data_IF_948619876254
#
_entry.id   IF_948619876254
#
_cell.length_a   1.000
_cell.length_b   1.000
_cell.length_c   1.000
_cell.angle_alpha   90.00
_cell.angle_beta   90.00
_cell.angle_gamma   90.00
#
_symmetry.space_group_name_H-M   'P 1'
#
loop_
_entity.id
_entity.type
_entity.pdbx_description
1 polymer ?
#
# COMPACT_ATOMS: atom_id res chain seq x y z
N UNK A 1 8.15 -6.72 -31.47
CA UNK A 1 8.40 -5.52 -32.30
C UNK A 1 8.12 -4.45 -31.28
N UNK A 2 9.07 -3.45 -31.05
CA UNK A 2 8.72 -2.12 -30.44
C UNK A 2 7.57 -1.47 -30.98
N UNK A 3 6.78 -1.41 -30.02
CA UNK A 3 5.19 -1.41 -30.55
C UNK A 3 5.28 0.23 -30.28
N UNK A 4 6.11 1.06 -29.46
CA UNK A 4 5.96 2.51 -29.56
C UNK A 4 7.24 2.89 -28.68
N UNK A 5 7.74 4.63 -29.01
CA UNK A 5 8.25 5.29 -28.60
C UNK A 5 7.55 6.79 -27.63
N UNK A 6 7.81 6.60 -26.32
CA UNK A 6 6.49 7.52 -25.92
C UNK A 6 7.36 8.42 -24.75
N UNK A 7 7.23 9.55 -23.90
CA UNK A 7 7.43 10.20 -23.34
C UNK A 7 6.04 10.29 -21.50
N UNK A 8 6.69 9.44 -20.73
CA UNK A 8 6.73 9.43 -19.23
C UNK A 8 6.97 10.65 -18.18
N UNK A 9 6.53 10.97 -17.67
CA UNK A 9 6.95 11.78 -16.67
C UNK A 9 8.49 12.77 -17.13
N UNK A 10 8.70 12.98 -18.25
CA UNK A 10 10.41 14.02 -18.20
C UNK A 10 11.03 12.69 -19.33
N UNK A 11 10.76 11.59 -18.84
CA UNK A 11 11.95 10.02 -19.27
C UNK A 11 10.99 9.57 -20.69
N UNK A 12 11.96 8.55 -21.63
CA UNK A 12 11.80 8.37 -22.63
C UNK A 12 11.12 6.94 -22.55
N UNK A 13 10.34 6.47 -22.71
CA UNK A 13 9.96 5.34 -22.27
C UNK A 13 9.84 4.52 -23.72
N UNK A 14 10.24 2.81 -23.87
CA UNK A 14 10.24 2.09 -25.04
C UNK A 14 9.09 1.21 -24.96
N UNK A 15 8.18 0.65 -25.50
CA UNK A 15 7.19 -0.53 -25.12
C UNK A 15 7.18 -1.40 -26.16
N UNK A 16 6.97 -2.91 -25.46
CA UNK A 16 6.63 -3.51 -26.66
C UNK A 16 5.89 -4.79 -25.87
N UNK A 17 4.95 -5.58 -26.38
CA UNK A 17 4.56 -7.23 -26.29
C UNK A 17 5.29 -7.77 -25.94
N UNK A 18 5.27 -8.58 -25.15
CA UNK A 18 5.58 -10.18 -24.94
C UNK A 18 4.55 -11.09 -25.42
N UNK A 19 3.32 -10.83 -25.46
CA UNK A 19 1.97 -11.69 -25.98
C UNK A 19 1.56 -11.61 -24.73
N UNK A 20 0.33 -12.77 -24.91
CA UNK A 20 -0.77 -13.09 -23.53
C UNK A 20 0.06 -13.59 -22.62
N UNK A 21 -0.57 -12.67 -21.52
CA UNK A 21 -0.42 -13.47 -19.65
C UNK A 21 -0.95 -14.88 -19.78
N UNK A 22 -0.61 -15.53 -19.38
CA UNK A 22 -1.64 -16.87 -19.56
C UNK A 22 -1.77 -17.02 -17.69
N UNK A 23 -3.24 -15.91 -17.63
CA UNK A 23 -3.84 -15.49 -16.50
C UNK A 23 -5.59 -15.93 -16.57
N UNK A 24 -5.75 -16.19 -15.45
CA UNK A 24 -7.35 -16.39 -15.25
C UNK A 24 -8.09 -15.03 -15.02
N UNK A 25 -7.24 -13.65 -15.24
CA UNK A 25 -7.55 -12.63 -14.94
C UNK A 25 -7.61 -11.65 -16.01
N UNK A 26 -9.43 -11.51 -16.66
CA UNK A 26 -9.71 -10.68 -17.83
C UNK A 26 -9.13 -9.23 -18.17
N UNK A 27 -8.76 -8.60 -16.75
CA UNK A 27 -7.85 -7.60 -16.59
C UNK A 27 -6.42 -6.89 -17.27
N UNK A 28 -6.09 -8.70 -17.19
CA UNK A 28 -4.30 -8.54 -17.63
C UNK A 28 -4.55 -8.93 -19.34
N UNK A 29 -4.38 -9.03 -20.01
CA UNK A 29 -4.47 -9.63 -21.57
C UNK A 29 -3.14 -9.90 -22.35
N UNK A 30 -2.12 -8.71 -22.01
CA UNK A 30 -1.00 -8.55 -22.63
C UNK A 30 0.19 -8.47 -21.62
N UNK A 31 1.65 -8.85 -21.85
CA UNK A 31 2.38 -8.75 -20.93
C UNK A 31 2.70 -7.56 -21.80
N UNK A 32 2.96 -6.21 -21.42
CA UNK A 32 3.95 -5.32 -21.89
C UNK A 32 4.89 -5.07 -20.95
N UNK A 33 5.98 -5.08 -21.56
CA UNK A 33 7.48 -4.51 -21.64
C UNK A 33 7.70 -3.03 -21.79
N UNK A 34 8.19 -2.42 -20.44
CA UNK A 34 8.58 -0.77 -20.97
C UNK A 34 9.66 -0.79 -20.15
N UNK A 35 10.82 -0.01 -20.75
CA UNK A 35 11.96 0.53 -20.20
C UNK A 35 11.95 1.91 -20.56
N UNK A 36 12.76 2.51 -19.22
CA UNK A 36 12.73 4.10 -19.14
C UNK A 36 14.23 4.55 -19.41
N UNK A 37 13.90 5.64 -20.42
CA UNK A 37 15.64 6.16 -19.86
C UNK A 37 15.44 7.82 -20.07
N UNK A 38 16.14 8.17 -19.55
CA UNK A 38 16.61 9.44 -19.59
C UNK A 38 16.49 10.20 -20.55
N UNK A 39 16.60 9.65 -21.79
CA UNK A 39 16.61 9.96 -23.13
C UNK A 39 16.02 9.09 -23.76
N UNK A 40 15.48 9.15 -25.03
CA UNK A 40 15.27 8.27 -26.36
C UNK A 40 16.24 7.55 -26.63
N UNK A 41 17.01 7.50 -27.16
CA UNK A 41 18.29 6.95 -27.57
C UNK A 41 19.26 6.12 -26.17
N UNK A 42 19.28 6.66 -25.17
CA UNK A 42 19.31 5.57 -23.83
C UNK A 42 17.83 4.75 -23.80
N UNK A 43 16.95 5.29 -24.06
CA UNK A 43 15.55 4.04 -23.99
C UNK A 43 15.86 3.65 -24.93
N UNK A 44 16.54 3.35 -26.28
CA UNK A 44 16.48 2.45 -27.18
C UNK A 44 17.48 1.85 -26.91
N UNK A 45 18.52 2.23 -26.48
CA UNK A 45 19.76 1.36 -26.29
C UNK A 45 19.33 0.08 -25.23
N UNK A 46 18.71 0.46 -24.26
CA UNK A 46 18.28 -0.46 -23.30
C UNK A 46 17.27 -1.19 -23.84
N UNK A 47 16.62 -0.91 -24.40
CA UNK A 47 15.66 -2.08 -24.93
C UNK A 47 16.09 -2.52 -26.22
N UNK A 48 17.01 -2.65 -26.77
CA UNK A 48 17.49 -3.44 -27.92
C UNK A 48 18.37 -4.40 -26.35
N UNK A 49 19.56 -4.29 -25.66
CA UNK A 49 19.92 -4.98 -24.82
C UNK A 49 18.88 -5.75 -23.99
N UNK A 50 17.71 -5.40 -23.68
CA UNK A 50 16.80 -6.23 -23.07
C UNK A 50 16.11 -7.51 -24.27
N UNK A 51 15.82 -7.21 -25.78
CA UNK A 51 14.88 -7.49 -26.54
C UNK A 51 16.41 -9.21 -27.01
N UNK A 52 17.69 -8.44 -27.08
CA UNK A 52 18.58 -9.33 -27.34
C UNK A 52 18.97 -10.36 -26.33
N UNK A 53 18.63 -10.10 -25.06
CA UNK A 53 19.01 -10.58 -24.33
C UNK A 53 18.14 -12.40 -24.40
N UNK A 54 18.75 -13.31 -23.89
CA UNK A 54 17.89 -14.63 -23.94
C UNK A 54 17.02 -14.62 -23.04
N UNK A 55 15.54 -14.78 -24.36
CA UNK A 55 14.23 -14.81 -23.40
C UNK A 55 14.19 -15.68 -22.17
N UNK A 56 13.86 -16.23 -21.27
CA UNK A 56 13.61 -17.37 -20.62
C UNK A 56 13.57 -18.80 -21.34
N UNK A 57 14.37 -19.59 -21.71
CA UNK A 57 13.82 -20.16 -22.59
C UNK A 57 13.50 -21.22 -21.66
N UNK A 58 12.51 -22.47 -21.94
CA UNK A 58 11.95 -23.19 -21.02
C UNK A 58 11.85 -23.53 -19.89
N UNK A 59 11.34 -23.38 -18.72
CA UNK A 59 11.68 -23.40 -17.69
C UNK A 59 12.55 -23.54 -17.19
N UNK A 60 13.82 -23.34 -16.86
CA UNK A 60 14.66 -23.37 -16.18
C UNK A 60 14.58 -24.27 -15.00
N UNK A 61 15.62 -24.64 -14.57
CA UNK A 61 15.58 -24.96 -12.92
C UNK A 61 15.66 -23.14 -12.04
N UNK A 62 14.65 -22.94 -11.09
CA UNK A 62 15.12 -21.50 -10.41
C UNK A 62 16.50 -21.33 -10.29
N UNK A 63 16.76 -19.83 -10.43
CA UNK A 63 18.26 -19.48 -10.02
C UNK A 63 18.62 -19.57 -8.43
N UNK A 64 19.63 -20.42 -8.55
CA UNK A 64 20.15 -20.08 -7.10
C UNK A 64 21.60 -19.82 -7.18
N UNK A 65 22.09 -19.61 -5.46
CA UNK A 65 21.61 -18.49 -4.56
C UNK A 65 20.45 -17.81 -5.33
N UNK A 66 19.18 -17.62 -4.54
CA UNK A 66 18.55 -16.30 -4.48
C UNK A 66 19.27 -15.01 -4.40
N UNK A 67 18.42 -13.84 -5.44
CA UNK A 67 19.63 -12.85 -5.21
C UNK A 67 18.88 -12.24 -4.06
N UNK A 68 18.15 -12.34 -3.04
CA UNK A 68 17.72 -11.83 -2.09
C UNK A 68 17.59 -12.95 -1.04
N UNK A 69 17.55 -12.69 0.55
CA UNK A 69 17.65 -13.59 1.53
C UNK A 69 16.18 -13.70 2.09
N UNK A 70 15.25 -14.64 2.76
CA UNK A 70 14.73 -14.33 3.34
C UNK A 70 14.23 -13.66 4.31
N UNK A 71 12.97 -12.39 4.36
CA UNK A 71 13.20 -11.43 5.06
C UNK A 71 13.64 -10.13 4.60
N UNK A 72 14.70 -10.10 3.53
CA UNK A 72 15.63 -8.84 3.28
C UNK A 72 14.54 -7.93 2.97
N UNK A 73 14.91 -6.45 3.35
CA UNK A 73 13.99 -5.58 2.64
C UNK A 73 14.20 -5.59 1.30
N UNK A 74 12.69 -5.14 0.50
CA UNK A 74 13.07 -4.70 -0.76
C UNK A 74 13.74 -3.34 -1.34
N UNK A 75 13.85 -2.82 -0.66
CA UNK A 75 14.60 -1.24 -0.71
C UNK A 75 15.81 -1.02 0.76
N UNK A 76 16.82 -0.37 -0.21
CA UNK A 76 18.08 0.15 0.91
C UNK A 76 17.38 0.84 2.22
N UNK A 77 15.98 0.72 2.57
CA UNK A 77 15.39 1.58 3.14
C UNK A 77 16.03 1.27 5.09
N UNK A 78 15.83 2.67 5.93
CA UNK A 78 15.22 2.29 7.02
C UNK A 78 14.37 2.21 8.11
N UNK A 79 14.86 0.89 8.58
CA UNK A 79 13.44 0.21 9.33
C UNK A 79 12.15 -0.52 8.85
N UNK A 80 11.39 -0.30 8.69
CA UNK A 80 9.91 -0.78 8.05
C UNK A 80 9.82 -0.26 7.07
N UNK A 81 10.61 0.64 6.42
CA UNK A 81 10.16 1.55 5.23
C UNK A 81 10.66 0.71 3.76
N UNK A 82 11.45 -0.16 4.44
CA UNK A 82 11.98 -1.18 3.48
C UNK A 82 10.98 -2.09 3.18
N UNK A 83 10.16 -2.43 3.74
CA UNK A 83 9.28 -3.22 3.28
C UNK A 83 7.84 -2.91 2.82
N UNK A 84 7.32 -1.55 2.94
CA UNK A 84 6.44 -0.72 2.58
C UNK A 84 6.49 -0.23 1.02
N UNK A 85 7.06 0.65 1.12
CA UNK A 85 7.48 1.62 -0.24
C UNK A 85 8.37 1.22 -1.62
N UNK A 86 7.59 1.58 -2.59
CA UNK A 86 8.68 1.92 -3.64
C UNK A 86 9.53 3.31 -4.09
N UNK A 87 9.47 4.09 -3.42
CA UNK A 87 9.56 5.20 -3.08
C UNK A 87 10.64 5.63 -1.36
N UNK A 88 11.77 5.44 -1.39
CA UNK A 88 12.36 5.40 0.04
C UNK A 88 12.58 6.89 0.56
N UNK A 89 12.21 8.22 -0.47
CA UNK A 89 12.42 9.02 -0.30
C UNK A 89 11.06 10.07 0.68
N UNK A 90 10.12 9.43 0.80
CA UNK A 90 9.01 9.43 1.37
C UNK A 90 8.57 9.39 2.45
N UNK A 91 9.31 7.94 2.99
CA UNK A 91 9.03 7.46 3.89
C UNK A 91 10.18 7.45 5.31
N UNK A 92 9.51 7.29 6.47
CA UNK A 92 10.49 7.44 8.00
C UNK A 92 9.81 6.72 8.82
N UNK A 93 10.28 6.12 9.46
CA UNK A 93 10.46 4.98 10.86
C UNK A 93 9.53 6.15 11.86
N UNK A 94 8.33 5.98 12.81
CA UNK A 94 7.68 6.80 13.51
C UNK A 94 8.57 6.76 14.41
N UNK A 95 8.74 8.53 14.85
CA UNK A 95 9.50 8.62 16.16
C UNK A 95 9.09 8.31 17.15
N UNK A 96 7.54 8.75 17.50
CA UNK A 96 6.86 8.71 18.82
C UNK A 96 6.65 10.18 18.53
N UNK A 97 5.70 10.85 18.41
CA UNK A 97 5.35 12.10 18.74
C UNK A 97 3.95 12.50 18.95
N UNK A 98 3.99 13.72 19.77
CA UNK A 98 2.80 14.01 20.84
C UNK A 98 1.68 14.45 20.51
N UNK A 99 0.53 14.02 20.95
CA UNK A 99 -0.55 14.09 19.76
C UNK A 99 -1.46 15.61 20.50
N UNK A 100 -1.73 16.81 19.20
CA UNK A 100 -2.98 18.09 19.82
C UNK A 100 -3.79 17.40 20.80
N UNK A 101 -3.97 18.10 21.40
CA UNK A 101 -5.81 17.87 22.45
C UNK A 101 -6.72 18.53 21.51
N UNK A 102 -7.47 17.44 21.31
CA UNK A 102 -8.93 18.09 20.67
C UNK A 102 -9.11 17.59 18.95
N UNK A 103 -9.80 17.05 18.26
CA UNK A 103 -10.04 16.15 17.43
C UNK A 103 -9.62 17.34 16.09
N UNK A 104 -10.19 19.00 16.15
CA UNK A 104 -9.74 19.79 15.44
C UNK A 104 -8.17 20.32 14.79
N UNK A 105 -7.32 20.04 15.85
CA UNK A 105 -6.20 20.41 16.31
C UNK A 105 -5.75 18.94 15.82
N UNK A 106 -5.88 18.23 15.91
CA UNK A 106 -5.36 16.46 15.28
C UNK A 106 -5.41 16.74 14.03
N UNK A 107 -6.89 16.98 13.38
CA UNK A 107 -6.57 17.28 12.15
C UNK A 107 -5.83 18.16 11.30
N UNK A 108 -5.90 19.04 11.28
CA UNK A 108 -5.10 20.26 10.97
C UNK A 108 -3.47 19.81 11.02
N UNK A 109 -3.43 19.25 12.20
CA UNK A 109 -1.09 18.27 12.30
C UNK A 109 -1.09 18.03 10.77
N UNK A 110 -2.35 16.57 11.40
CA UNK A 110 -2.43 15.33 10.44
C UNK A 110 -2.10 16.20 8.93
N UNK A 111 -2.50 16.92 8.48
CA UNK A 111 -2.46 17.19 7.18
C UNK A 111 -1.17 17.90 7.07
N UNK A 112 -0.30 18.48 8.14
CA UNK A 112 0.64 18.93 7.74
C UNK A 112 2.11 17.69 8.35
N UNK A 113 1.80 16.92 8.81
CA UNK A 113 2.77 16.26 9.49
C UNK A 113 1.93 14.47 9.40
N UNK A 114 2.90 13.53 9.07
CA UNK A 114 2.39 12.12 8.74
C UNK A 114 2.71 11.16 10.00
N UNK A 115 3.37 11.85 10.84
CA UNK A 115 3.42 11.10 12.13
C UNK A 115 2.29 11.29 13.27
N UNK A 116 1.84 12.60 13.00
CA UNK A 116 0.08 12.68 13.64
C UNK A 116 -0.69 11.53 13.51
N UNK A 117 -0.67 11.19 11.85
CA UNK A 117 -1.56 9.63 11.76
C UNK A 117 -1.09 8.34 12.30
N UNK A 118 0.52 8.43 12.46
CA UNK A 118 0.84 7.46 13.32
C UNK A 118 0.09 7.41 14.94
N UNK A 119 0.83 8.53 15.31
CA UNK A 119 0.08 8.95 16.49
C UNK A 119 -1.03 8.27 17.49
N UNK A 120 -2.13 8.87 16.49
CA UNK A 120 -3.38 8.52 16.12
C UNK A 120 -3.90 6.19 16.35
N UNK A 121 -2.74 6.16 16.00
CA UNK A 121 -3.27 4.90 15.92
C UNK A 121 -2.01 3.80 16.12
N UNK A 122 -1.43 4.15 16.46
CA UNK A 122 -0.44 3.47 17.22
C UNK A 122 -0.56 2.07 18.40
N UNK A 123 -1.42 2.70 19.34
CA UNK A 123 -1.43 2.04 20.54
C UNK A 123 -3.07 1.02 20.11
N UNK A 124 -4.02 1.46 19.23
CA UNK A 124 -5.01 0.70 18.67
C UNK A 124 -4.61 -0.04 17.58
N UNK A 125 -3.36 -0.37 16.79
CA UNK A 125 -2.99 -1.26 15.80
C UNK A 125 -2.17 -2.05 16.78
N UNK A 126 -1.49 -1.88 17.63
CA UNK A 126 -0.49 -2.67 18.77
C UNK A 126 -1.17 -3.60 20.02
N UNK A 127 -2.66 -2.93 20.23
CA UNK A 127 -3.23 -4.04 21.11
C UNK A 127 -3.71 -5.42 19.94
N UNK A 128 -4.56 -4.84 19.14
CA UNK A 128 -4.33 -6.00 18.07
C UNK A 128 -2.95 -6.73 17.33
N UNK A 129 -2.35 -6.54 17.00
CA UNK A 129 -1.51 -6.94 16.03
C UNK A 129 0.07 -7.30 17.68
N UNK A 130 -0.28 -6.96 18.44
CA UNK A 130 1.17 -6.69 19.08
C UNK A 130 2.83 -5.89 18.47
N UNK A 131 3.82 -6.34 18.98
CA UNK A 131 4.83 -5.41 18.27
C UNK A 131 5.49 -5.70 17.10
N UNK A 132 4.69 -6.62 16.30
CA UNK A 132 4.56 -6.98 15.08
C UNK A 132 4.91 -6.24 13.89
N UNK A 133 3.73 -5.31 13.68
CA UNK A 133 3.68 -4.56 12.96
C UNK A 133 4.10 -2.69 13.63
N UNK A 134 5.27 -2.15 12.21
CA UNK A 134 6.21 -1.48 12.78
C UNK A 134 5.23 -0.18 11.96
N UNK A 135 5.34 1.31 12.97
CA UNK A 135 4.79 2.22 12.01
C UNK A 135 5.72 2.67 11.57
N UNK A 136 5.26 3.20 10.48
CA UNK A 136 6.07 4.07 8.99
C UNK A 136 5.07 5.12 9.06
N UNK A 137 5.85 6.51 8.90
CA UNK A 137 5.18 7.63 8.26
C UNK A 137 5.12 7.48 6.77
N UNK A 138 4.08 7.36 5.68
CA UNK A 138 4.34 8.02 4.33
C UNK A 138 3.67 8.60 4.05
N UNK A 139 3.45 9.28 3.09
CA UNK A 139 2.87 10.17 2.43
C UNK A 139 2.45 12.06 3.36
N UNK A 140 0.74 11.36 3.06
CA UNK A 140 -0.38 11.61 4.50
C UNK A 140 -0.61 11.27 5.22
N UNK A 141 -0.18 10.00 5.66
CA UNK A 141 -1.05 8.93 6.60
C UNK A 141 0.78 7.90 7.16
N UNK A 142 0.10 6.97 8.27
CA UNK A 142 0.56 6.02 8.53
C UNK A 142 0.39 4.87 7.56
N UNK A 143 1.26 4.09 7.83
CA UNK A 143 1.26 2.71 7.30
C UNK A 143 2.23 1.62 8.42
N UNK A 144 1.91 0.33 8.98
CA UNK A 144 2.02 -0.39 10.12
C UNK A 144 2.40 -1.49 8.76
N UNK A 145 3.56 -2.14 9.10
CA UNK A 145 3.90 -3.37 8.65
C UNK A 145 4.94 -4.04 9.28
N UNK A 146 4.83 -5.27 8.96
CA UNK A 146 5.67 -6.22 9.39
C UNK A 146 6.79 -6.60 8.26
N UNK A 147 7.83 -7.33 8.47
CA UNK A 147 8.56 -7.59 7.78
C UNK A 147 8.19 -8.77 6.61
N UNK A 148 7.33 -9.40 7.07
CA UNK A 148 7.02 -10.95 6.33
C UNK A 148 6.06 -10.50 5.09
N UNK A 149 5.04 -9.14 5.57
CA UNK A 149 4.08 -8.35 4.84
C UNK A 149 3.15 -9.12 4.50
N UNK A 150 1.85 -9.86 5.60
CA UNK A 150 0.89 -10.85 5.37
C UNK A 150 -0.07 -10.21 5.77
N UNK A 151 0.46 -8.94 6.76
CA UNK A 151 -0.75 -7.85 6.64
C UNK A 151 -0.07 -6.52 7.07
N UNK A 152 -1.08 -5.45 6.61
CA UNK A 152 -0.42 -3.86 6.43
C UNK A 152 -1.73 -3.32 7.33
N UNK A 153 -1.44 -2.20 7.84
CA UNK A 153 -2.38 -1.62 7.99
C UNK A 153 -2.17 -0.02 7.59
N UNK A 154 -2.80 0.79 7.09
CA UNK A 154 -2.56 2.30 6.63
C UNK A 154 -3.87 2.73 7.26
N UNK A 155 -3.51 3.75 7.62
CA UNK A 155 -4.10 4.88 8.67
C UNK A 155 -3.90 6.54 7.74
N UNK A 156 -5.11 6.68 7.68
CA UNK A 156 -4.64 8.11 7.20
C UNK A 156 -6.11 9.33 7.92
N UNK A 157 -5.48 10.58 8.16
CA UNK A 157 -6.52 11.67 8.61
C UNK A 157 -6.16 12.68 7.57
N UNK A 158 -7.75 12.80 6.88
CA UNK A 158 -8.00 13.78 5.84
C UNK A 158 -8.67 15.12 6.32
N UNK A 159 -8.42 16.40 5.74
CA UNK A 159 -9.39 17.51 5.80
C UNK A 159 -10.89 17.37 5.13
N UNK A 160 -10.76 16.53 4.17
CA UNK A 160 -11.80 15.86 2.96
C UNK A 160 -12.28 14.74 2.92
N UNK A 161 -13.46 13.80 3.36
CA UNK A 161 -13.92 12.59 2.96
C UNK A 161 -13.23 12.21 1.77
N UNK A 162 -12.45 10.89 1.59
CA UNK A 162 -12.75 10.68 0.13
C UNK A 162 -13.85 10.25 -0.51
N UNK A 163 -13.35 10.47 -1.85
CA UNK A 163 -14.50 9.34 -2.43
C UNK A 163 -15.28 8.09 -1.80
N UNK A 164 -15.52 7.94 -1.67
CA UNK A 164 -16.82 6.42 -0.99
C UNK A 164 -16.50 5.64 -2.48
N UNK A 165 -16.19 3.73 -2.33
CA UNK A 165 -16.14 3.35 -3.40
C UNK A 165 -17.58 3.25 -3.46
N UNK A 166 -17.81 3.07 -4.79
CA UNK A 166 -19.64 2.45 -5.66
C UNK A 166 -20.43 1.52 -4.78
N UNK A 167 -18.96 0.48 -4.22
CA UNK A 167 -19.63 -0.62 -3.44
C UNK A 167 -19.42 -0.77 -2.14
N UNK A 168 -19.51 0.74 -1.47
CA UNK A 168 -18.94 0.30 -0.06
C UNK A 168 -20.53 0.38 0.42
N UNK A 169 -20.57 -0.22 1.46
CA UNK A 169 -21.68 -0.38 2.29
C UNK A 169 -21.98 1.22 3.72
N UNK A 170 -22.69 1.60 3.81
CA UNK A 170 -23.06 2.79 4.86
C UNK A 170 -22.99 2.18 6.09
N UNK A 171 -22.61 2.58 7.63
CA UNK A 171 -22.50 1.93 8.66
C UNK A 171 -22.22 2.96 9.69
N UNK A 172 -22.24 2.93 10.85
CA UNK A 172 -22.22 3.61 11.96
C UNK A 172 -20.63 2.94 12.70
N UNK A 173 -20.09 3.83 12.88
CA UNK A 173 -18.88 3.73 14.16
C UNK A 173 -19.15 4.80 15.51
N UNK A 174 -18.92 4.47 16.59
CA UNK A 174 -19.14 5.23 17.72
C UNK A 174 -20.38 6.71 17.17
N UNK A 175 -21.51 6.10 16.85
CA UNK A 175 -22.12 7.43 15.96
C UNK A 175 -21.78 8.04 14.79
N UNK A 176 -20.35 8.12 14.66
CA UNK A 176 -20.22 8.48 13.49
C UNK A 176 -20.78 8.09 12.24
N UNK A 177 -21.03 8.34 11.15
CA UNK A 177 -21.28 8.06 9.79
C UNK A 177 -20.03 7.28 8.89
N UNK A 178 -19.74 6.30 8.78
CA UNK A 178 -18.93 5.15 8.55
C UNK A 178 -19.13 4.61 6.62
N UNK A 179 -17.97 4.08 6.11
CA UNK A 179 -18.23 3.58 4.74
C UNK A 179 -17.77 2.22 4.99
N UNK A 180 -17.96 1.30 4.62
CA UNK A 180 -17.13 0.25 4.86
C UNK A 180 -17.13 -0.29 3.56
N UNK A 181 -15.80 -0.27 3.06
CA UNK A 181 -15.85 -0.98 1.54
C UNK A 181 -15.55 -2.94 1.24
N UNK A 182 -15.64 -3.16 0.08
CA UNK A 182 -14.45 -4.28 -0.49
C UNK A 182 -13.45 -3.26 -1.26
N UNK A 183 -12.57 -3.16 -0.88
CA UNK A 183 -11.12 -2.28 -2.33
C UNK A 183 -11.59 -3.32 -3.31
N UNK A 184 -12.49 -2.15 -4.08
CA UNK A 184 -13.19 -2.87 -5.96
C UNK A 184 -11.68 -3.70 -6.45
N UNK A 185 -12.53 -5.11 -6.28
CA UNK A 185 -11.68 -6.06 -6.81
C UNK A 185 -10.46 -7.25 -5.70
N UNK A 186 -9.76 -6.20 -4.46
CA UNK A 186 -9.23 -6.63 -4.36
C UNK A 186 -10.11 -7.34 -2.81
N UNK A 187 -10.16 -8.60 -2.45
CA UNK A 187 -10.81 -9.25 -1.41
C UNK A 187 -9.83 -10.01 -0.24
N UNK A 188 -8.45 -8.95 -0.77
CA UNK A 188 -7.30 -8.90 0.45
C UNK A 188 -7.48 -7.81 1.68
N UNK A 189 -8.53 -6.98 0.65
CA UNK A 189 -8.35 -5.77 2.04
C UNK A 189 -9.76 -4.95 2.20
N UNK A 190 -10.12 -4.50 3.34
CA UNK A 190 -11.12 -3.83 3.99
C UNK A 190 -10.70 -2.20 4.59
N UNK A 191 -10.93 -1.45 3.57
CA UNK A 191 -10.78 -0.07 4.09
C UNK A 191 -12.50 0.18 4.64
N UNK A 192 -11.91 0.75 5.53
CA UNK A 192 -13.37 1.86 6.74
C UNK A 192 -13.09 3.23 6.15
N UNK A 193 -14.06 3.83 5.73
CA UNK A 193 -13.99 5.67 6.40
C UNK A 193 -14.77 5.97 7.26
N UNK A 194 -14.90 6.98 8.15
CA UNK A 194 -15.21 7.78 9.10
C UNK A 194 -15.65 9.05 8.91
N UNK A 195 -16.44 9.66 8.73
CA UNK A 195 -17.16 10.84 8.78
C UNK A 195 -16.77 11.38 10.12
N UNK A 196 -16.00 12.69 10.16
CA UNK A 196 -15.74 13.51 10.97
C UNK A 196 -16.64 14.71 11.75
N UNK A 197 -18.65 14.64 10.96
CA UNK A 197 -19.22 15.71 11.17
C UNK A 197 -18.47 16.87 10.48
N UNK A 198 -17.87 17.03 9.47
CA UNK A 198 -17.33 17.83 8.65
C UNK A 198 -16.26 18.76 8.80
N UNK A 199 -15.12 18.01 9.87
CA UNK A 199 -14.02 18.63 10.20
C UNK A 199 -13.04 17.50 9.57
N UNK A 200 -13.20 16.60 8.54
CA UNK A 200 -12.74 15.94 7.83
C UNK A 200 -13.07 14.45 8.00
N UNK A 201 -11.73 13.24 7.70
CA UNK A 201 -12.17 11.95 7.92
C UNK A 201 -11.51 11.44 8.00
N UNK A 202 -11.39 10.27 8.81
CA UNK A 202 -10.62 8.58 9.40
C UNK A 202 -10.61 7.87 8.30
N UNK A 203 -9.52 7.37 7.71
CA UNK A 203 -9.49 6.27 6.73
C UNK A 203 -8.59 5.31 7.63
N UNK A 204 -9.09 4.12 7.81
CA UNK A 204 -8.20 2.88 8.12
C UNK A 204 -8.63 1.47 6.79
N UNK A 205 -7.62 0.90 6.25
CA UNK A 205 -7.11 -0.19 5.80
C UNK A 205 -6.24 -1.02 5.86
N UNK A 206 -6.98 -2.13 6.65
CA UNK A 206 -6.39 -3.15 6.75
C UNK A 206 -6.33 -4.35 5.20
N UNK A 207 -5.09 -4.44 4.76
CA UNK A 207 -5.07 -5.41 3.62
C UNK A 207 -4.14 -6.83 4.60
N UNK A 208 -4.66 -7.28 4.20
CA UNK A 208 -4.18 -9.00 4.48
C UNK A 208 -3.71 -9.89 3.12
N UNK A 209 -2.58 -10.35 3.24
CA UNK A 209 -1.80 -11.27 1.98
C UNK A 209 -1.80 -12.78 2.68
N UNK A 210 -1.83 -13.71 1.79
CA UNK A 210 -1.13 -15.39 1.95
C UNK A 210 -0.08 -15.31 2.30
N UNK A 211 0.22 -16.27 3.62
CA UNK A 211 1.65 -16.69 4.20
C UNK A 211 2.24 -16.74 2.88
N UNK A 212 3.79 -16.56 3.12
CA UNK A 212 4.99 -17.05 2.60
C UNK A 212 4.75 -18.27 1.53
N UNK A 213 4.61 -18.14 0.07
CA UNK A 213 4.57 -19.40 -0.27
C UNK A 213 2.84 -19.80 -0.73
N UNK A 214 1.92 -19.18 -0.45
CA UNK A 214 0.87 -19.26 -0.49
C UNK A 214 0.40 -18.44 -2.09
N UNK A 215 -0.32 -18.54 -2.55
CA UNK A 215 -1.34 -18.42 -3.76
C UNK A 215 -1.89 -16.88 -3.43
N UNK A 216 -1.67 -15.69 -4.69
CA UNK A 216 -2.55 -14.94 -4.45
C UNK A 216 -3.95 -14.59 -4.26
N UNK A 217 -4.63 -15.73 -4.55
CA UNK A 217 -6.23 -16.35 -4.91
C UNK A 217 -6.37 -16.99 -3.69
N UNK A 218 -5.76 -17.25 -3.30
CA UNK A 218 -5.71 -18.24 -1.74
C UNK A 218 -6.49 -17.65 -0.94
N UNK A 219 -7.84 -18.35 -0.10
CA UNK A 219 -8.65 -17.65 0.89
C UNK A 219 -7.59 -16.80 1.72
N UNK A 220 -7.81 -15.22 2.11
CA UNK A 220 -7.11 -14.42 3.70
C UNK A 220 -8.54 -14.84 4.71
N UNK A 221 -8.16 -14.47 5.97
CA UNK A 221 -8.81 -14.52 7.03
C UNK A 221 -9.63 -13.25 7.21
N UNK A 222 -11.07 -13.65 7.93
CA UNK A 222 -11.59 -12.80 7.49
C UNK A 222 -12.03 -11.70 8.84
N UNK A 223 -11.49 -12.99 10.18
CA UNK A 223 -11.39 -12.26 10.84
C UNK A 223 -10.24 -10.86 11.39
N UNK A 224 -9.27 -10.76 10.35
CA UNK A 224 -8.00 -10.31 10.61
C UNK A 224 -8.52 -8.84 9.36
N UNK A 225 -8.77 -9.22 8.47
CA UNK A 225 -9.54 -7.89 7.94
C UNK A 225 -10.38 -7.39 8.85
N UNK A 226 -11.43 -8.00 9.45
CA UNK A 226 -12.18 -7.10 10.24
C UNK A 226 -11.70 -6.60 11.55
N UNK A 227 -10.55 -6.14 11.58
CA UNK A 227 -9.76 -5.15 12.86
C UNK A 227 -9.63 -4.06 12.10
N UNK A 228 -9.93 -4.10 10.72
CA UNK A 228 -9.95 -2.82 10.41
C UNK A 228 -11.06 -1.23 11.06
N UNK A 229 -11.99 -2.12 11.02
CA UNK A 229 -13.46 -1.63 11.80
C UNK A 229 -13.27 -1.35 13.40
N UNK A 230 -12.34 -2.35 14.40
CA UNK A 230 -11.95 -2.02 15.43
C UNK A 230 -11.12 -1.20 15.82
N UNK A 231 -10.09 -1.09 14.72
CA UNK A 231 -8.96 0.09 14.79
C UNK A 231 -9.74 1.38 14.39
N UNK A 232 -10.79 1.58 14.24
CA UNK A 232 -11.39 2.81 13.47
C UNK A 232 -12.25 2.88 14.45
N UNK A 233 -13.00 2.25 15.42
CA UNK A 233 -13.68 2.16 16.58
C UNK A 233 -12.48 2.65 17.88
N UNK A 234 -11.58 2.60 17.62
CA UNK A 234 -10.60 2.41 18.93
C UNK A 234 -10.10 4.43 19.04
N UNK A 235 -9.68 3.74 17.28
CA UNK A 235 -8.92 5.53 17.56
C UNK A 235 -9.90 6.92 17.48
N UNK A 236 -11.05 6.48 16.85
CA UNK A 236 -12.24 7.83 17.17
C UNK A 236 -12.58 7.87 18.87
N UNK A 237 -13.09 7.12 19.38
CA UNK A 237 -13.17 7.06 20.77
C UNK A 237 -12.35 7.75 21.11
N UNK A 238 -11.01 7.25 21.39
CA UNK A 238 -9.77 8.03 22.10
C UNK A 238 -9.48 8.71 21.96
N UNK A 239 -9.06 9.58 20.40
CA UNK A 239 -8.80 10.31 20.07
C UNK A 239 -9.64 11.44 18.97
N UNK A 240 -10.59 11.48 18.79
CA UNK A 240 -11.84 11.72 17.86
C UNK A 240 -13.30 12.24 18.09
N UNK A 241 -13.22 11.40 19.30
CA UNK A 241 -14.59 11.82 20.02
C UNK A 241 -15.03 13.05 20.40
#
# INVERSE_FOLDING_TARGET
MPVGITTIGGQCAVSWSNGLVSGTDPAFTDQVVTVLGPDCDRARDIAAEVLDAPTAGRAGPPQRPLLYRPGEPDQPAEGACGYVVSDAGSCHPYPGTALPTGRAAILRAAGEDADVSCAVAVDAVRDRYGDRLFPVAFLDGCTFAEPVRTVTVDVGLMPEPPPVAPNAERTEITGLTAWVGDSTGNPATRPVTVELDGDGALSVSVMVLPEPGGRRTDPVDPARLGTADEIAEDVVTTHLA
#
